data_IF_314218016908
#
_entry.id   IF_314218016908
#
_cell.length_a   1.000
_cell.length_b   1.000
_cell.length_c   1.000
_cell.angle_alpha   90.00
_cell.angle_beta   90.00
_cell.angle_gamma   90.00
#
_symmetry.space_group_name_H-M   'P 1'
#
loop_
_entity.id
_entity.type
_entity.pdbx_description
1 polymer ?
#
# COMPACT_ATOMS: atom_id res chain seq x y z
N UNK A 1 9.10 -5.51 5.58
CA UNK A 1 7.71 -5.93 4.78
C UNK A 1 6.48 -5.53 5.91
N UNK A 2 6.28 -5.95 7.13
CA UNK A 2 5.55 -5.01 8.05
C UNK A 2 5.61 -3.64 8.46
N UNK A 3 6.69 -3.34 8.52
CA UNK A 3 7.29 -1.59 8.14
C UNK A 3 6.96 -1.07 7.11
N UNK A 4 7.44 -1.02 6.12
CA UNK A 4 6.59 -1.13 4.41
C UNK A 4 5.05 -0.74 4.65
N UNK A 5 4.77 -1.67 4.96
CA UNK A 5 3.14 -1.84 5.15
C UNK A 5 2.39 -0.31 6.27
N UNK A 6 3.42 -0.36 7.07
CA UNK A 6 3.16 0.36 8.03
C UNK A 6 3.25 2.20 6.92
N UNK A 7 4.76 2.07 6.43
CA UNK A 7 4.85 3.42 5.87
C UNK A 7 3.80 3.41 4.93
N UNK A 8 3.74 2.73 3.93
CA UNK A 8 2.55 3.10 3.09
C UNK A 8 1.18 2.99 3.72
N UNK A 9 1.16 3.08 4.65
CA UNK A 9 -0.38 3.40 5.23
C UNK A 9 -1.48 2.34 5.04
N UNK A 10 -1.01 1.32 4.58
CA UNK A 10 -1.99 -0.14 4.25
C UNK A 10 -2.59 -0.88 5.25
N UNK A 11 -1.48 -0.85 6.48
CA UNK A 11 -1.97 -1.50 7.82
C UNK A 11 -1.79 -0.63 9.30
N UNK A 12 -2.45 -0.56 9.96
CA UNK A 12 -2.45 0.35 11.10
C UNK A 12 -2.40 -0.75 12.56
N UNK A 13 -2.07 -0.13 14.04
CA UNK A 13 -1.92 -0.53 15.46
C UNK A 13 -3.27 -0.64 15.53
N UNK A 14 -4.26 -1.53 15.80
CA UNK A 14 -5.68 -1.52 15.96
C UNK A 14 -5.75 -1.64 17.89
N UNK A 15 -4.15 -2.38 17.97
CA UNK A 15 -4.68 -2.50 19.94
C UNK A 15 -3.40 -3.65 20.10
N UNK A 16 -3.54 -3.84 21.29
CA UNK A 16 -2.93 -5.13 22.03
C UNK A 16 -3.99 -6.11 22.48
N UNK A 17 -3.22 -7.19 22.07
CA UNK A 17 -4.54 -8.55 22.33
C UNK A 17 -4.11 -8.87 24.16
N UNK A 18 -5.31 -8.91 24.66
CA UNK A 18 -5.47 -9.63 26.14
C UNK A 18 -4.64 -10.95 26.12
N UNK A 19 -3.12 -11.50 25.95
CA UNK A 19 -2.69 -12.41 25.96
C UNK A 19 -1.78 -12.40 26.76
N UNK A 20 -0.28 -13.42 26.60
CA UNK A 20 0.87 -13.15 27.89
C UNK A 20 2.03 -12.73 26.43
N UNK A 21 2.45 -11.60 26.55
CA UNK A 21 3.04 -11.02 26.07
C UNK A 21 2.67 -9.67 25.15
N UNK A 22 1.16 -9.72 25.49
CA UNK A 22 0.57 -8.27 24.99
C UNK A 22 0.93 -8.03 23.69
N UNK A 23 1.02 -8.81 22.53
CA UNK A 23 1.49 -8.13 20.92
C UNK A 23 0.29 -7.36 20.43
N UNK A 24 1.31 -6.44 19.31
CA UNK A 24 0.20 -5.68 18.79
C UNK A 24 -0.46 -6.36 18.08
N UNK A 25 -1.98 -5.83 17.97
CA UNK A 25 -2.89 -6.64 16.65
C UNK A 25 -2.61 -5.13 15.45
N UNK A 26 -2.85 -6.00 14.50
CA UNK A 26 -2.70 -4.96 13.15
C UNK A 26 -4.10 -5.36 12.75
N UNK A 27 -4.45 -3.71 11.95
CA UNK A 27 -5.70 -3.72 10.97
C UNK A 27 -5.64 -3.73 9.53
N UNK A 28 -6.30 -3.25 9.03
CA UNK A 28 -6.15 -2.50 7.39
C UNK A 28 -7.09 -1.09 7.72
N UNK A 29 -6.21 -0.05 6.32
CA UNK A 29 -7.13 0.62 6.99
C UNK A 29 -7.89 1.14 5.77
N UNK A 30 -8.50 2.34 5.38
CA UNK A 30 -9.53 2.93 4.60
C UNK A 30 -8.42 3.25 3.14
N UNK A 31 -6.93 3.70 3.52
CA UNK A 31 -6.06 3.58 2.15
C UNK A 31 -5.71 2.28 1.36
N UNK A 32 -5.80 0.90 2.93
CA UNK A 32 -5.66 -0.16 1.71
C UNK A 32 -7.14 -0.31 0.69
N UNK A 33 -8.28 0.00 0.98
CA UNK A 33 -9.62 -0.72 0.38
C UNK A 33 -9.21 0.09 -0.72
N UNK A 34 -8.82 1.72 -0.80
CA UNK A 34 -8.75 2.48 -2.12
C UNK A 34 -7.93 1.85 -2.96
N UNK A 35 -6.34 1.48 -2.42
CA UNK A 35 -5.13 0.80 -3.23
C UNK A 35 -6.14 -0.30 -4.04
N UNK A 36 -6.58 -1.12 -3.34
CA UNK A 36 -6.94 -2.51 -3.94
C UNK A 36 -8.21 -2.10 -4.43
N UNK A 37 -9.08 -0.97 -4.51
CA UNK A 37 -10.38 -0.51 -5.42
C UNK A 37 -11.17 -1.52 -4.91
N UNK A 38 -11.20 -1.67 -3.57
CA UNK A 38 -12.51 -1.96 -2.79
C UNK A 38 -13.32 -1.68 -1.96
N UNK A 39 -14.88 -1.46 -2.00
CA UNK A 39 -15.98 -0.79 -1.29
C UNK A 39 -15.10 -0.84 0.25
N UNK A 40 -15.61 -2.45 0.57
CA UNK A 40 -15.56 -3.06 1.74
C UNK A 40 -14.90 -3.74 1.93
N UNK A 41 -14.50 -4.82 3.25
CA UNK A 41 -13.22 -5.81 3.26
C UNK A 41 -14.25 -7.14 2.73
N UNK A 42 -15.99 -6.90 2.83
CA UNK A 42 -16.11 -8.24 2.32
C UNK A 42 -16.30 -8.24 0.47
N UNK A 43 -16.04 -7.71 0.42
CA UNK A 43 -15.46 -7.20 -1.49
C UNK A 43 -14.00 -8.14 -1.88
N UNK A 44 -13.31 -8.16 -0.64
CA UNK A 44 -11.31 -9.44 -0.66
C UNK A 44 -12.24 -10.87 -1.45
N UNK A 45 -11.58 -11.06 -2.36
CA UNK A 45 -11.74 -12.08 -3.34
C UNK A 45 -11.33 -13.39 -2.48
N UNK A 46 -12.03 -14.53 -2.51
CA UNK A 46 -12.08 -15.57 -1.94
C UNK A 46 -10.25 -15.58 -1.98
N UNK A 47 -9.66 -16.96 -1.36
CA UNK A 47 -8.41 -17.58 -1.37
C UNK A 47 -8.56 -18.39 -3.11
N UNK A 48 -9.44 -18.84 -2.93
CA UNK A 48 -9.35 -19.90 -4.43
C UNK A 48 -9.47 -19.03 -5.65
N UNK A 49 -10.22 -17.82 -5.39
CA UNK A 49 -10.22 -17.03 -6.64
C UNK A 49 -9.19 -15.79 -6.83
N UNK A 50 -8.35 -16.17 -5.74
CA UNK A 50 -7.22 -15.07 -6.09
C UNK A 50 -6.48 -15.64 -7.46
N UNK A 51 -6.04 -16.90 -7.48
CA UNK A 51 -5.27 -17.34 -8.13
C UNK A 51 -5.50 -16.84 -9.79
N UNK A 52 -6.72 -16.88 -9.93
CA UNK A 52 -7.34 -16.55 -11.06
C UNK A 52 -7.32 -15.04 -11.55
N UNK A 53 -7.86 -14.40 -10.69
CA UNK A 53 -7.88 -12.72 -10.89
C UNK A 53 -6.21 -12.47 -11.20
N UNK A 54 -5.53 -13.36 -10.37
CA UNK A 54 -4.09 -13.08 -10.65
C UNK A 54 -3.67 -12.83 -12.20
N UNK A 55 -4.21 -14.15 -12.97
CA UNK A 55 -4.24 -14.40 -14.23
C UNK A 55 -4.80 -13.47 -15.62
N UNK A 56 -5.67 -12.68 -14.67
CA UNK A 56 -6.51 -12.05 -15.81
C UNK A 56 -5.68 -10.40 -16.23
N UNK A 57 -5.68 -10.77 -17.51
CA UNK A 57 -5.11 -9.96 -18.09
C UNK A 57 -4.97 -8.58 -17.69
N UNK A 58 -6.64 -7.72 -17.85
CA UNK A 58 -7.34 -6.64 -17.56
C UNK A 58 -6.88 -6.37 -15.94
N UNK A 59 -6.91 -7.33 -14.80
CA UNK A 59 -5.83 -7.16 -13.77
C UNK A 59 -4.55 -6.79 -13.66
N UNK A 60 -3.73 -7.33 -14.63
CA UNK A 60 -2.35 -7.13 -15.14
C UNK A 60 -1.98 -5.71 -15.54
N UNK A 61 -3.16 -5.47 -16.25
CA UNK A 61 -3.02 -4.15 -17.09
C UNK A 61 -3.17 -2.87 -16.10
N UNK A 62 -4.14 -3.20 -15.39
CA UNK A 62 -4.48 -2.17 -14.35
C UNK A 62 -3.72 -1.81 -13.10
N UNK A 63 -2.98 -3.27 -12.51
CA UNK A 63 -1.76 -3.24 -11.55
C UNK A 63 -0.31 -2.54 -12.06
N UNK A 64 -0.16 -2.70 -13.53
CA UNK A 64 1.02 -2.81 -14.15
C UNK A 64 0.93 -0.67 -13.89
N UNK A 65 -0.44 -0.41 -14.71
CA UNK A 65 -0.75 0.84 -14.91
C UNK A 65 -0.60 1.72 -13.49
N UNK A 66 -0.53 1.28 -12.27
CA UNK A 66 -1.22 1.87 -10.73
C UNK A 66 0.19 1.39 -10.82
N UNK A 67 0.69 1.11 -10.89
CA UNK A 67 2.48 0.85 -10.70
C UNK A 67 2.81 1.48 -11.21
N UNK A 68 3.41 1.99 -12.40
CA UNK A 68 4.14 2.88 -13.20
C UNK A 68 3.28 4.50 -12.62
N UNK A 69 2.22 4.87 -12.61
CA UNK A 69 2.08 6.19 -11.63
C UNK A 69 2.40 6.06 -10.71
N UNK A 70 2.51 5.30 -9.44
CA UNK A 70 3.45 5.60 -8.46
C UNK A 70 4.52 5.50 -8.19
N UNK A 71 5.42 5.13 -9.63
CA UNK A 71 6.65 4.91 -9.72
C UNK A 71 7.44 6.60 -10.28
N UNK A 72 6.03 7.21 -10.99
CA UNK A 72 6.18 8.70 -11.68
C UNK A 72 6.03 9.53 -10.38
N UNK A 73 5.02 9.53 -9.58
CA UNK A 73 5.11 10.34 -8.38
C UNK A 73 6.03 9.81 -7.02
N UNK A 74 6.99 9.64 -7.34
CA UNK A 74 7.62 8.58 -6.33
C UNK A 74 9.20 9.33 -7.22
N UNK A 75 9.11 9.23 -8.33
CA UNK A 75 10.59 9.79 -8.63
C UNK A 75 10.30 11.52 -9.06
N UNK A 76 9.45 12.14 -9.34
CA UNK A 76 8.83 13.32 -9.33
C UNK A 76 9.47 13.73 -7.98
N UNK A 77 8.90 13.23 -6.86
CA UNK A 77 9.25 13.66 -5.49
C UNK A 77 10.94 13.80 -5.05
N UNK A 78 11.38 12.42 -5.29
CA UNK A 78 12.70 12.30 -5.36
C UNK A 78 13.65 13.76 -6.47
N UNK A 79 13.05 14.25 -7.60
CA UNK A 79 14.04 15.61 -7.97
C UNK A 79 13.43 16.62 -7.67
N UNK A 80 12.66 16.81 -7.18
CA UNK A 80 11.99 18.11 -6.34
C UNK A 80 12.70 18.13 -4.86
N UNK A 81 12.52 16.97 -3.79
CA UNK A 81 13.97 17.15 -3.13
C UNK A 81 15.25 17.54 -3.19
N UNK A 82 15.80 17.03 -4.82
CA UNK A 82 16.96 17.02 -4.42
C UNK A 82 17.56 18.80 -5.27
N UNK A 83 16.33 19.20 -5.99
CA UNK A 83 16.66 20.38 -6.12
C UNK A 83 16.25 21.60 -5.21
N UNK A 84 15.59 21.20 -3.96
CA UNK A 84 15.70 22.29 -3.03
C UNK A 84 16.96 22.22 -2.19
N UNK A 85 17.77 20.97 -2.01
CA UNK A 85 18.96 20.82 -1.36
C UNK A 85 20.69 21.88 -2.40
N UNK A 86 20.48 22.60 -3.43
CA UNK A 86 21.14 22.87 -4.09
C UNK A 86 20.75 24.55 -3.83
N UNK A 87 20.08 24.82 -3.32
CA UNK A 87 19.41 26.74 -3.01
C UNK A 87 20.35 27.09 -1.67
N UNK A 88 20.59 26.23 -0.72
CA UNK A 88 21.17 27.14 0.57
C UNK A 88 22.55 26.79 0.65
N UNK A 89 23.45 26.85 -0.91
CA UNK A 89 24.82 27.73 -1.08
C UNK A 89 25.12 28.08 -2.07
N UNK A 90 24.94 29.20 -1.58
CA UNK A 90 25.21 30.67 -2.48
C UNK A 90 25.84 31.64 -0.99
#
# INVERSE_FOLDING_TARGET
>A
ILNTLLEKNLITITGRAETIGRPLLYGTTTEFLKYFGLFNLSDLPKPREIEEIMKDEDFIEQKNKIMMNLVEETLEQELESSEEHNDETE
#
